data_IF_944080857731
#
_entry.id   IF_944080857731
#
_cell.length_a   1.000
_cell.length_b   1.000
_cell.length_c   1.000
_cell.angle_alpha   90.00
_cell.angle_beta   90.00
_cell.angle_gamma   90.00
#
_symmetry.space_group_name_H-M   'P 1'
#
loop_
_entity.id
_entity.type
_entity.pdbx_description
1 polymer ?
#
# COMPACT_ATOMS: atom_id res chain seq x y z
N UNK A 1 -7.93 -45.88 -8.13
CA UNK A 1 -7.19 -45.25 -7.22
C UNK A 1 -5.86 -45.12 -7.98
N UNK A 2 -5.30 -43.79 -8.14
CA UNK A 2 -4.02 -43.55 -8.06
C UNK A 2 -4.40 -42.17 -7.73
N UNK A 3 -3.54 -41.98 -6.84
CA UNK A 3 -3.15 -40.49 -5.64
C UNK A 3 -2.07 -40.04 -6.67
N UNK A 4 -2.14 -38.89 -7.10
CA UNK A 4 -0.83 -37.94 -6.90
C UNK A 4 -0.80 -37.40 -5.98
N UNK A 5 0.48 -37.61 -5.41
CA UNK A 5 0.76 -36.78 -4.18
C UNK A 5 0.26 -35.08 -3.95
N UNK A 6 -0.13 -34.05 -3.57
CA UNK A 6 -0.30 -33.29 -3.12
C UNK A 6 1.20 -33.05 -1.91
N UNK A 7 2.25 -32.37 -3.24
CA UNK A 7 3.17 -31.99 -2.23
C UNK A 7 2.86 -30.64 -1.26
N UNK A 8 3.28 -30.80 -0.22
CA UNK A 8 2.96 -29.57 0.83
C UNK A 8 3.26 -28.07 0.64
N UNK A 9 2.76 -27.41 0.45
CA UNK A 9 3.78 -25.43 0.14
C UNK A 9 3.45 -25.03 -0.54
N UNK A 10 2.46 -25.22 -1.69
CA UNK A 10 2.34 -24.59 -3.45
C UNK A 10 0.91 -24.08 -3.05
N UNK A 11 0.57 -22.59 -2.40
CA UNK A 11 -0.36 -21.83 -2.28
C UNK A 11 -0.88 -21.79 -3.59
N UNK A 12 -1.85 -22.46 -3.60
CA UNK A 12 -2.86 -21.97 -4.85
C UNK A 12 -2.94 -20.73 -5.31
N UNK A 13 -2.75 -20.50 -6.37
CA UNK A 13 -2.73 -18.94 -7.04
C UNK A 13 -4.50 -18.43 -6.92
N UNK A 14 -4.59 -17.04 -6.22
CA UNK A 14 -5.63 -16.09 -5.63
C UNK A 14 -6.56 -15.68 -7.15
N UNK A 15 -7.66 -16.05 -7.47
CA UNK A 15 -8.44 -16.06 -8.24
C UNK A 15 -9.33 -15.23 -8.21
N UNK A 16 -9.03 -13.76 -8.49
CA UNK A 16 -9.98 -12.04 -8.62
C UNK A 16 -10.93 -12.31 -10.21
N UNK A 17 -11.99 -12.03 -10.05
CA UNK A 17 -12.85 -11.68 -11.36
C UNK A 17 -13.58 -10.27 -10.59
N UNK A 18 -12.93 -9.13 -11.31
CA UNK A 18 -13.54 -7.83 -11.26
C UNK A 18 -14.60 -7.14 -12.02
N UNK A 19 -15.73 -7.48 -12.59
CA UNK A 19 -16.70 -7.11 -12.90
C UNK A 19 -16.65 -4.99 -13.27
N UNK A 20 -17.47 -4.80 -14.60
CA UNK A 20 -17.37 -3.29 -14.97
C UNK A 20 -17.85 -2.46 -13.92
N UNK A 21 -17.32 -1.63 -13.17
CA UNK A 21 -17.22 -1.10 -12.07
C UNK A 21 -16.99 -1.48 -10.91
N UNK A 22 -16.39 -2.45 -10.83
CA UNK A 22 -15.60 -3.20 -9.64
C UNK A 22 -14.24 -2.51 -9.56
N UNK A 23 -13.46 -2.29 -8.58
CA UNK A 23 -12.23 -2.23 -8.51
C UNK A 23 -11.69 -3.06 -8.96
N UNK A 24 -10.54 -3.37 -9.92
CA UNK A 24 -9.54 -4.27 -9.92
C UNK A 24 -7.78 -4.17 -8.91
N UNK A 25 -8.08 -5.23 -7.88
CA UNK A 25 -7.17 -5.21 -6.80
C UNK A 25 -5.59 -4.36 -7.83
N UNK A 26 -5.18 -3.31 -7.46
CA UNK A 26 -3.71 -2.75 -7.59
C UNK A 26 -2.76 -2.81 -6.52
N UNK A 27 -1.72 -2.10 -6.74
CA UNK A 27 -0.61 -2.25 -6.20
C UNK A 27 -0.81 -1.66 -4.62
N UNK A 28 -1.95 -0.76 -4.21
CA UNK A 28 -2.42 -0.26 -2.58
C UNK A 28 -3.11 -1.72 -2.41
N UNK A 29 -3.66 -2.30 -2.69
CA UNK A 29 -4.57 -3.92 -2.42
C UNK A 29 -3.10 -5.23 -1.94
N UNK A 30 -2.58 -5.03 -3.29
CA UNK A 30 -1.12 -6.28 -2.86
C UNK A 30 -0.37 -5.80 -1.87
N UNK A 31 0.02 -4.53 -1.32
CA UNK A 31 0.92 -3.96 -0.67
C UNK A 31 0.21 -4.43 0.82
N UNK A 32 -1.25 -3.85 0.95
CA UNK A 32 -1.91 -4.10 2.23
C UNK A 32 -2.08 -6.05 2.34
N UNK A 33 -2.42 -6.64 1.36
CA UNK A 33 -2.42 -7.91 1.21
C UNK A 33 -1.02 -8.37 2.02
N UNK A 34 -0.41 -7.98 1.78
CA UNK A 34 1.08 -8.66 2.00
C UNK A 34 1.94 -8.69 3.75
N UNK A 35 1.19 -7.15 4.11
CA UNK A 35 1.80 -6.59 5.16
C UNK A 35 0.91 -7.93 6.12
N UNK A 36 -0.59 -7.99 5.51
CA UNK A 36 -1.68 -8.86 6.70
C UNK A 36 -0.88 -10.22 6.70
N UNK A 37 -0.46 -11.01 5.19
CA UNK A 37 0.01 -12.48 5.40
C UNK A 37 1.50 -12.26 6.12
N UNK A 38 2.53 -11.66 6.05
CA UNK A 38 3.77 -11.60 6.77
C UNK A 38 3.27 -11.47 8.51
N UNK A 39 2.83 -11.10 8.55
CA UNK A 39 2.32 -11.03 10.16
C UNK A 39 1.34 -11.81 10.87
N UNK A 40 1.12 -12.78 9.74
CA UNK A 40 -0.59 -13.74 10.13
C UNK A 40 -1.80 -13.19 11.09
N UNK A 41 -2.19 -11.88 10.77
CA UNK A 41 -2.49 -11.03 11.42
C UNK A 41 -4.50 -11.52 11.37
N UNK A 42 -4.52 -12.12 10.12
CA UNK A 42 -5.75 -13.03 9.88
C UNK A 42 -5.74 -14.41 10.29
N UNK A 43 -4.69 -15.07 10.95
CA UNK A 43 -5.21 -16.54 11.35
C UNK A 43 -5.88 -16.46 13.05
N UNK A 44 -6.98 -17.24 12.72
CA UNK A 44 -7.89 -17.36 13.69
C UNK A 44 -8.69 -16.56 13.66
N UNK A 45 -8.31 -14.90 12.90
CA UNK A 45 -9.19 -13.58 13.82
C UNK A 45 -10.91 -13.50 12.58
N UNK A 46 -11.37 -12.99 13.63
CA UNK A 46 -12.65 -12.45 12.60
C UNK A 46 -12.11 -11.03 12.16
N UNK A 47 -12.24 -11.26 10.79
CA UNK A 47 -11.62 -9.97 10.22
C UNK A 47 -13.15 -9.09 9.06
N UNK A 48 -12.84 -7.64 9.25
CA UNK A 48 -13.99 -6.99 8.26
C UNK A 48 -13.33 -6.78 7.24
N UNK A 49 -13.45 -7.07 6.08
CA UNK A 49 -13.03 -6.40 5.33
C UNK A 49 -14.09 -4.37 4.89
N UNK A 50 -12.95 -3.58 4.93
CA UNK A 50 -14.42 -2.24 4.27
C UNK A 50 -13.64 -2.05 3.20
N UNK A 51 -14.46 -1.43 2.26
CA UNK A 51 -14.49 -1.33 1.31
C UNK A 51 -14.23 -1.88 0.45
N UNK A 52 -14.40 -3.55 0.28
CA UNK A 52 -13.74 -4.44 0.10
C UNK A 52 -13.77 -4.71 -1.72
N UNK A 53 -14.83 -3.77 -2.62
CA UNK A 53 -14.49 -4.07 -4.02
C UNK A 53 -14.50 -5.46 -4.64
N UNK A 54 -13.61 -5.74 -5.41
CA UNK A 54 -13.62 -7.31 -5.91
C UNK A 54 -13.38 -8.15 -4.67
N UNK A 55 -13.57 -8.06 -3.26
CA UNK A 55 -13.46 -8.89 -2.21
C UNK A 55 -11.49 -9.67 -2.23
N UNK A 56 -10.62 -8.66 -2.79
CA UNK A 56 -9.57 -9.28 -2.95
C UNK A 56 -9.08 -9.79 -1.23
N UNK A 57 -8.98 -8.77 -0.42
CA UNK A 57 -8.74 -8.99 1.00
C UNK A 57 -9.48 -9.54 1.77
N UNK A 58 -10.57 -9.52 1.27
CA UNK A 58 -11.65 -10.68 2.14
C UNK A 58 -11.07 -12.15 1.69
N UNK A 59 -10.77 -12.23 0.23
CA UNK A 59 -10.49 -13.88 0.21
C UNK A 59 -8.75 -13.91 0.59
N UNK A 60 -7.72 -13.10 0.71
CA UNK A 60 -6.79 -13.39 1.45
C UNK A 60 -6.85 -13.82 2.52
N UNK A 61 -7.99 -13.34 3.67
CA UNK A 61 -7.90 -13.12 5.16
C UNK A 61 -8.27 -14.23 5.28
N UNK A 62 -9.66 -14.70 4.38
CA UNK A 62 -9.81 -16.39 4.67
C UNK A 62 -8.92 -17.04 4.24
N UNK A 63 -8.20 -17.37 2.87
CA UNK A 63 -6.98 -18.29 2.82
C UNK A 63 -6.02 -18.36 3.97
N UNK A 64 -5.47 -16.97 4.51
CA UNK A 64 -4.65 -16.95 5.87
C UNK A 64 -5.47 -17.67 7.03
N UNK A 65 -6.23 -17.82 7.19
CA UNK A 65 -7.21 -18.66 7.90
C UNK A 65 -7.79 -18.08 8.87
N UNK A 66 -8.48 -17.25 8.82
CA UNK A 66 -9.54 -16.27 9.20
C UNK A 66 -10.93 -16.81 9.66
N UNK A 67 -11.07 -17.12 10.91
CA UNK A 67 -12.10 -18.01 11.64
C UNK A 67 -13.95 -17.38 11.07
N UNK A 68 -13.62 -16.38 10.89
CA UNK A 68 -14.92 -15.15 9.90
C UNK A 68 -14.60 -14.50 8.80
N UNK A 69 -15.05 -14.38 7.79
CA UNK A 69 -14.71 -12.77 7.11
C UNK A 69 -16.16 -12.42 6.65
N UNK A 70 -16.30 -11.04 7.20
CA UNK A 70 -17.43 -10.05 7.08
C UNK A 70 -16.72 -8.83 5.50
N UNK A 71 -17.32 -8.46 4.60
CA UNK A 71 -16.78 -7.64 3.65
C UNK A 71 -17.90 -6.47 3.62
N UNK A 72 -17.89 -5.21 3.64
CA UNK A 72 -18.30 -4.20 3.73
C UNK A 72 -18.09 -3.13 2.20
N UNK A 73 -19.70 -3.31 1.40
CA UNK A 73 -18.99 -2.26 0.14
C UNK A 73 -20.67 -1.58 -0.12
N UNK A 74 -20.58 -0.34 -0.57
CA UNK A 74 -21.87 0.33 -0.83
C UNK A 74 -22.24 -0.17 -1.91
N UNK A 75 -21.46 -0.48 -2.58
CA UNK A 75 -21.32 -1.17 -4.38
C UNK A 75 -22.10 -2.65 -4.59
N UNK A 76 -23.23 -2.54 -4.79
CA UNK A 76 -24.05 -3.88 -5.08
C UNK A 76 -23.09 -4.78 -5.62
N UNK A 77 -22.59 -3.86 -6.65
CA UNK A 77 -21.47 -5.29 -7.70
C UNK A 77 -20.00 -5.51 -7.12
N UNK A 78 -20.17 -4.89 -6.31
CA UNK A 78 -18.80 -5.44 -5.37
C UNK A 78 -19.17 -6.47 -4.13
N UNK A 79 -20.12 -6.52 -3.41
CA UNK A 79 -20.83 -6.81 -2.71
C UNK A 79 -21.25 -8.14 -3.27
N UNK A 80 -21.70 -8.14 -4.56
CA UNK A 80 -21.78 -9.53 -5.84
C UNK A 80 -20.45 -10.12 -6.26
N UNK A 81 -19.58 -9.33 -6.20
CA UNK A 81 -18.47 -9.20 -7.12
C UNK A 81 -17.15 -10.33 -5.66
N UNK A 82 -17.28 -9.90 -4.11
CA UNK A 82 -16.91 -10.18 -3.81
C UNK A 82 -17.40 -11.66 -2.96
N UNK A 83 -18.76 -12.32 -3.13
CA UNK A 83 -19.30 -13.61 -2.64
C UNK A 83 -18.82 -14.21 -3.87
N UNK A 84 -18.51 -13.86 -5.57
CA UNK A 84 -18.38 -14.84 -6.39
C UNK A 84 -17.10 -15.22 -6.53
N UNK A 85 -16.23 -14.48 -5.85
CA UNK A 85 -14.93 -14.57 -5.66
C UNK A 85 -14.37 -15.06 -4.50
N UNK A 86 -14.45 -15.31 -3.31
CA UNK A 86 -15.04 -15.94 -1.86
C UNK A 86 -15.19 -17.58 -2.57
N UNK A 87 -16.24 -17.50 -3.56
CA UNK A 87 -16.83 -19.06 -3.70
C UNK A 87 -15.42 -19.78 -4.81
N UNK A 88 -15.17 -18.87 -5.34
CA UNK A 88 -14.38 -19.20 -6.30
C UNK A 88 -12.78 -19.63 -5.52
N UNK A 89 -12.36 -19.08 -4.36
CA UNK A 89 -11.33 -19.23 -4.16
C UNK A 89 -11.67 -20.25 -2.70
N UNK A 90 -13.02 -20.81 -2.46
CA UNK A 90 -13.29 -21.79 -1.42
C UNK A 90 -13.53 -20.83 0.27
N UNK A 91 -13.36 -19.85 -0.07
CA UNK A 91 -13.68 -18.90 0.91
C UNK A 91 -15.10 -18.57 1.29
N UNK A 92 -15.27 -18.88 2.75
CA UNK A 92 -16.69 -18.36 3.07
C UNK A 92 -16.77 -17.06 3.72
N UNK A 93 -17.53 -16.22 3.11
CA UNK A 93 -17.91 -14.67 3.46
C UNK A 93 -19.07 -14.29 3.45
N UNK A 94 -19.10 -13.38 4.79
CA UNK A 94 -20.18 -12.54 4.69
C UNK A 94 -20.29 -11.20 4.12
N UNK A 95 -20.54 -11.02 2.58
CA UNK A 95 -20.67 -9.81 2.41
C UNK A 95 -22.20 -8.64 2.69
N UNK A 96 -21.78 -7.74 2.80
CA UNK A 96 -22.69 -6.40 3.48
C UNK A 96 -22.78 -5.42 2.19
N UNK A 97 -23.92 -5.14 1.83
CA UNK A 97 -24.15 -3.97 1.17
C UNK A 97 -24.25 -2.84 2.59
N UNK A 98 -23.43 -1.69 2.49
CA UNK A 98 -23.87 -0.20 3.28
C UNK A 98 -22.93 0.93 3.80
N UNK A 99 -23.16 1.62 4.10
CA UNK A 99 -21.83 3.03 4.31
C UNK A 99 -21.08 1.82 5.50
N UNK A 100 -19.61 1.83 5.41
CA UNK A 100 -18.58 1.54 6.07
C UNK A 100 -19.31 0.65 7.45
N UNK A 101 -19.75 0.96 8.50
CA UNK A 101 -19.58 0.47 9.34
C UNK A 101 -21.38 -0.06 9.85
N UNK A 102 -22.24 0.53 9.00
CA UNK A 102 -23.27 0.54 9.62
C UNK A 102 -24.37 -0.88 9.68
N UNK A 103 -23.77 -1.55 8.68
CA UNK A 103 -24.43 -3.31 7.97
C UNK A 103 -23.30 -4.45 9.27
N UNK A 104 -22.96 -3.30 10.10
CA UNK A 104 -21.99 -4.23 10.95
C UNK A 104 -22.36 -3.44 12.51
N UNK A 105 -22.82 -2.79 12.96
CA UNK A 105 -23.52 -1.58 14.02
C UNK A 105 -23.75 -3.02 14.72
N UNK A 106 -22.89 -2.63 16.36
CA UNK A 106 -22.51 -3.65 17.31
C UNK A 106 -21.75 -4.50 17.49
N UNK A 107 -21.06 -5.20 15.99
CA UNK A 107 -19.76 -5.86 15.60
C UNK A 107 -18.87 -5.68 15.70
N UNK A 108 -17.93 -6.75 16.97
CA UNK A 108 -16.74 -6.14 16.76
C UNK A 108 -15.56 -7.56 16.27
N UNK A 109 -14.73 -6.82 15.87
CA UNK A 109 -13.43 -7.30 14.90
C UNK A 109 -11.68 -7.72 15.61
N UNK A 110 -11.50 -9.04 15.09
CA UNK A 110 -10.19 -8.66 15.55
C UNK A 110 -9.11 -8.20 14.85
N UNK A 111 -9.38 -7.71 13.34
CA UNK A 111 -8.69 -7.21 12.55
C UNK A 111 -9.69 -6.58 11.29
N UNK A 112 -9.49 -5.34 11.54
CA UNK A 112 -10.24 -4.69 9.93
C UNK A 112 -9.24 -4.27 9.24
N UNK A 113 -9.44 -4.67 8.22
CA UNK A 113 -8.48 -4.40 6.58
C UNK A 113 -9.35 -3.37 5.54
N UNK A 114 -8.89 -2.46 5.42
CA UNK A 114 -9.41 -1.35 4.52
C UNK A 114 -8.42 -0.43 3.52
N UNK A 115 -9.53 -0.73 2.46
CA UNK A 115 -8.41 0.61 1.29
C UNK A 115 -9.67 1.51 0.76
N UNK A 116 -9.86 2.35 1.55
CA UNK A 116 -10.66 3.22 1.22
C UNK A 116 -10.64 3.87 -0.39
N UNK A 117 -11.29 4.77 -0.77
CA UNK A 117 -10.70 5.73 -1.90
C UNK A 117 -10.34 6.93 -1.20
N UNK A 118 -9.16 6.98 -1.76
CA UNK A 118 -8.53 7.96 -1.01
C UNK A 118 -7.63 9.36 -1.86
N UNK A 119 -8.37 9.34 -3.37
CA UNK A 119 -7.41 10.05 -4.28
C UNK A 119 -8.41 11.28 -3.81
N UNK A 120 -7.80 12.44 -4.19
CA UNK A 120 -7.83 13.95 -3.91
C UNK A 120 -8.99 14.08 -5.09
N UNK A 121 -9.98 14.58 -5.31
CA UNK A 121 -10.70 15.02 -6.35
C UNK A 121 -11.91 15.93 -6.29
N UNK A 122 -13.34 15.96 -6.24
CA UNK A 122 -14.19 16.51 -6.46
C UNK A 122 -14.57 16.85 -4.69
N UNK A 123 -15.00 18.25 -4.57
CA UNK A 123 -16.02 18.69 -2.92
C UNK A 123 -16.53 17.53 -2.68
N UNK A 124 -17.71 17.13 -3.27
CA UNK A 124 -18.69 16.08 -2.82
C UNK A 124 -18.13 14.42 -3.69
N UNK A 125 -18.70 13.54 -3.14
CA UNK A 125 -17.94 12.23 -3.27
C UNK A 125 -19.37 11.79 -4.24
N UNK A 126 -18.42 11.26 -5.47
CA UNK A 126 -19.52 10.43 -6.81
C UNK A 126 -20.40 9.58 -6.25
N UNK A 127 -21.50 9.77 -6.91
CA UNK A 127 -22.94 8.97 -6.46
C UNK A 127 -22.64 7.59 -7.26
N UNK A 128 -21.99 7.55 -8.54
CA UNK A 128 -22.11 6.43 -8.95
C UNK A 128 -20.68 6.37 -10.09
N UNK A 129 -20.73 5.42 -10.71
CA UNK A 129 -19.59 5.65 -11.53
C UNK A 129 -18.27 5.19 -11.11
N UNK A 130 -17.13 4.94 -11.69
CA UNK A 130 -15.95 4.05 -11.72
C UNK A 130 -15.32 5.23 -10.25
N UNK A 131 -15.20 6.74 -10.42
CA UNK A 131 -14.58 7.72 -9.96
C UNK A 131 -14.75 7.13 -8.34
N UNK A 132 -15.98 6.54 -7.86
CA UNK A 132 -16.34 5.63 -6.48
C UNK A 132 -15.62 5.33 -5.57
N UNK A 133 -14.28 4.53 -6.40
CA UNK A 133 -13.48 3.19 -6.16
C UNK A 133 -12.45 4.30 -5.72
N UNK A 134 -12.17 5.10 -6.18
CA UNK A 134 -10.91 6.35 -6.11
C UNK A 134 -10.69 7.33 -5.67
N UNK A 135 -12.10 8.55 -5.36
CA UNK A 135 -12.03 9.96 -5.21
C UNK A 135 -12.60 9.36 -3.55
N UNK A 136 -11.85 10.35 -2.76
CA UNK A 136 -11.90 10.54 -0.98
C UNK A 136 -12.63 11.84 -0.83
N UNK A 137 -12.41 12.79 -1.81
CA UNK A 137 -13.25 14.46 -1.77
C UNK A 137 -12.25 15.09 -1.88
N UNK A 138 -12.69 16.56 -1.38
CA UNK A 138 -11.30 17.74 -1.95
C UNK A 138 -9.96 17.05 -1.99
N UNK A 139 -10.09 16.56 -0.09
CA UNK A 139 -8.32 16.39 -0.33
C UNK A 139 -8.15 15.12 0.14
N UNK A 140 -8.85 14.14 -0.68
CA UNK A 140 -9.20 12.60 -0.69
C UNK A 140 -9.68 12.15 1.16
N UNK A 141 -9.49 12.86 2.02
CA UNK A 141 -9.59 12.48 3.45
C UNK A 141 -10.94 11.77 3.77
N UNK A 142 -12.17 12.05 2.89
CA UNK A 142 -13.37 12.09 3.91
C UNK A 142 -13.58 10.88 4.16
N UNK A 143 -13.14 9.97 2.90
CA UNK A 143 -13.66 8.41 3.49
C UNK A 143 -12.66 7.93 4.57
N UNK A 144 -11.11 8.67 4.59
CA UNK A 144 -10.11 7.82 5.77
C UNK A 144 -10.62 8.21 7.07
N UNK A 145 -11.10 9.83 7.04
CA UNK A 145 -11.30 10.25 8.59
C UNK A 145 -12.36 10.20 9.16
N UNK A 146 -13.84 9.40 8.38
CA UNK A 146 -14.73 8.41 8.59
C UNK A 146 -14.56 7.21 9.41
N UNK A 147 -13.28 6.84 8.57
CA UNK A 147 -12.78 5.46 9.00
C UNK A 147 -12.17 5.55 10.39
N UNK A 148 -11.43 6.55 10.34
CA UNK A 148 -10.61 6.97 11.73
C UNK A 148 -11.61 6.71 13.30
N UNK A 149 -12.35 7.77 12.83
CA UNK A 149 -13.49 7.92 13.75
C UNK A 149 -14.30 7.32 14.33
N UNK A 150 -14.97 5.84 13.20
CA UNK A 150 -15.42 4.83 13.65
C UNK A 150 -14.84 3.74 14.40
N UNK A 151 -13.60 3.35 13.66
CA UNK A 151 -12.98 1.89 14.13
C UNK A 151 -12.93 1.45 15.58
N UNK A 152 -12.42 2.35 16.30
CA UNK A 152 -12.44 2.12 17.66
C UNK A 152 -14.06 1.38 18.09
N UNK A 153 -14.71 1.63 17.74
CA UNK A 153 -16.09 0.72 18.27
C UNK A 153 -16.53 -0.26 17.68
N UNK A 154 -15.55 -0.48 16.87
CA UNK A 154 -15.78 -2.00 16.15
C UNK A 154 -14.41 -2.95 16.25
N UNK A 155 -13.38 -2.57 17.11
CA UNK A 155 -12.44 -3.00 17.38
C UNK A 155 -12.55 -3.94 18.72
N UNK A 156 -12.51 -5.47 18.73
CA UNK A 156 -12.54 -6.00 19.82
C UNK A 156 -11.24 -5.84 20.91
N UNK A 157 -10.79 -5.70 21.91
CA UNK A 157 -10.02 -5.64 22.57
C UNK A 157 -8.33 -6.05 22.12
N UNK A 158 -7.80 -5.38 21.75
CA UNK A 158 -5.86 -5.45 21.19
C UNK A 158 -6.53 -6.27 19.70
N UNK A 159 -7.28 -5.16 19.24
CA UNK A 159 -7.71 -5.42 17.59
C UNK A 159 -6.74 -4.71 16.89
N UNK A 160 -7.04 -4.88 15.68
CA UNK A 160 -6.04 -4.31 14.59
C UNK A 160 -6.98 -3.37 13.74
N UNK A 161 -6.29 -2.31 13.02
CA UNK A 161 -6.86 -2.13 11.88
C UNK A 161 -5.72 -2.10 11.31
N UNK A 162 -5.61 -2.34 9.66
CA UNK A 162 -4.94 -2.32 8.88
C UNK A 162 -5.23 -1.06 7.65
N UNK A 163 -4.44 -0.26 7.59
CA UNK A 163 -5.38 0.60 6.57
C UNK A 163 -3.96 1.17 5.51
N UNK A 164 -4.71 0.99 4.19
CA UNK A 164 -3.53 1.57 3.04
C UNK A 164 -4.29 3.27 2.58
N UNK A 165 -3.67 3.56 2.11
CA UNK A 165 -3.41 5.17 1.56
C UNK A 165 -2.16 5.80 1.03
N UNK A 166 -1.90 6.50 0.64
CA UNK A 166 -1.75 7.32 -0.51
C UNK A 166 -1.09 8.36 0.50
N UNK A 167 0.41 8.90 0.73
CA UNK A 167 1.20 9.84 0.89
C UNK A 167 0.41 11.28 0.83
N UNK A 168 0.04 11.47 -0.31
CA UNK A 168 -0.51 12.32 -0.98
C UNK A 168 -2.21 12.65 -0.03
N UNK A 169 -2.35 12.07 1.13
CA UNK A 169 -3.70 11.92 1.48
C UNK A 169 -3.71 12.59 3.18
N UNK A 170 -2.18 12.99 3.38
CA UNK A 170 -1.69 13.25 4.70
C UNK A 170 -1.72 12.23 5.71
N UNK A 171 -0.10 11.61 5.61
CA UNK A 171 0.02 10.28 6.74
C UNK A 171 -0.27 10.94 8.06
N UNK A 172 0.25 12.08 8.48
CA UNK A 172 0.18 12.36 9.90
C UNK A 172 -0.64 12.90 10.75
N UNK A 173 -1.63 13.52 9.76
CA UNK A 173 -3.30 13.61 10.07
C UNK A 173 -3.94 12.15 10.42
N UNK A 174 -3.78 11.45 9.29
CA UNK A 174 -4.60 9.74 9.93
C UNK A 174 -3.66 9.51 11.32
N UNK A 175 -2.24 9.61 11.07
CA UNK A 175 -1.79 9.00 12.64
C UNK A 175 -2.41 9.89 13.84
N UNK A 176 -2.68 10.99 13.75
CA UNK A 176 -3.17 12.27 14.81
C UNK A 176 -4.40 11.83 15.62
N UNK A 177 -5.33 11.45 14.55
CA UNK A 177 -6.93 11.06 14.12
C UNK A 177 -7.10 9.70 14.97
N UNK A 178 -6.54 8.42 14.19
CA UNK A 178 -6.42 7.48 15.01
C UNK A 178 -6.11 7.35 16.55
N UNK A 179 -4.65 7.75 16.25
CA UNK A 179 -4.49 8.32 17.93
C UNK A 179 -4.85 8.90 19.24
N UNK A 180 -6.16 9.95 18.56
CA UNK A 180 -7.02 10.61 19.50
C UNK A 180 -8.29 9.58 19.21
N UNK A 181 -8.48 8.58 18.71
CA UNK A 181 -9.88 7.27 18.86
C UNK A 181 -8.77 6.50 19.91
N UNK A 182 -7.80 7.06 20.72
CA UNK A 182 -7.57 5.91 21.62
C UNK A 182 -7.10 4.85 20.81
N UNK A 183 -6.25 4.26 19.85
CA UNK A 183 -5.80 3.78 19.08
C UNK A 183 -4.17 3.83 19.27
N UNK A 184 -3.05 3.03 19.02
CA UNK A 184 -1.84 2.65 18.63
C UNK A 184 -1.29 2.99 17.56
N UNK A 185 -1.37 4.07 16.30
CA UNK A 185 -1.00 4.14 14.94
C UNK A 185 0.69 3.84 14.84
N UNK A 186 0.91 3.19 14.16
CA UNK A 186 2.41 3.30 13.07
C UNK A 186 2.25 2.40 11.67
N UNK A 187 3.17 3.20 11.12
CA UNK A 187 3.33 2.69 9.63
C UNK A 187 4.21 1.56 9.14
N UNK A 188 3.70 0.37 9.18
CA UNK A 188 4.03 -1.06 9.05
C UNK A 188 5.00 -1.09 7.80
N UNK A 189 4.96 -0.76 6.68
CA UNK A 189 5.01 -0.46 5.26
C UNK A 189 4.75 0.21 4.35
N UNK A 190 6.17 0.81 3.49
CA UNK A 190 6.09 1.81 2.97
C UNK A 190 6.38 1.39 1.07
N UNK A 191 5.81 1.58 0.35
CA UNK A 191 6.10 1.92 -1.26
C UNK A 191 5.88 2.62 -2.35
N UNK A 192 7.56 3.25 -2.50
CA UNK A 192 7.38 4.57 -3.71
C UNK A 192 6.93 3.72 -4.95
N UNK A 193 6.47 4.86 -5.72
CA UNK A 193 6.02 4.27 -6.87
C UNK A 193 5.16 6.01 -7.90
N UNK A 194 6.24 5.57 -9.31
CA UNK A 194 5.12 7.12 -9.79
C UNK A 194 4.00 7.14 -9.63
N UNK A 195 3.53 8.29 -9.85
CA UNK A 195 2.07 8.82 -9.63
C UNK A 195 1.49 7.98 -10.35
N UNK A 196 -0.04 7.95 -10.06
CA UNK A 196 -0.92 6.84 -11.07
C UNK A 196 -1.47 7.95 -11.97
N UNK A 197 -2.08 7.21 -12.93
CA UNK A 197 -2.41 8.13 -14.29
C UNK A 197 -3.14 9.59 -13.85
N UNK A 198 -4.16 8.67 -12.81
CA UNK A 198 -5.06 10.09 -12.17
C UNK A 198 -4.43 11.01 -11.18
N UNK A 199 -3.59 10.68 -10.61
CA UNK A 199 -2.85 11.89 -9.27
C UNK A 199 -2.33 12.49 -10.81
N UNK A 200 -1.20 11.93 -11.47
CA UNK A 200 -0.44 12.76 -12.52
C UNK A 200 -1.09 13.63 -13.04
N UNK A 201 -2.54 13.02 -13.91
CA UNK A 201 -3.87 13.92 -14.54
C UNK A 201 -3.63 15.56 -13.40
N UNK A 202 -3.45 14.97 -11.93
CA UNK A 202 -3.91 16.03 -11.09
C UNK A 202 -2.85 17.04 -10.38
N UNK A 203 -1.94 16.54 -10.72
CA UNK A 203 -0.35 17.03 -10.33
C UNK A 203 -0.64 18.63 -9.77
N UNK A 204 -1.21 19.21 -10.89
CA UNK A 204 -0.99 20.60 -10.35
C UNK A 204 -1.66 21.21 -8.99
N UNK A 205 -3.15 20.75 -9.23
CA UNK A 205 -3.65 20.76 -8.09
C UNK A 205 -2.92 20.05 -7.03
N UNK A 206 -2.69 19.09 -6.76
CA UNK A 206 -2.09 18.33 -5.90
C UNK A 206 -0.51 19.46 -4.98
N UNK A 207 0.21 19.72 -5.98
CA UNK A 207 0.81 20.94 -5.68
C UNK A 207 0.44 22.41 -5.31
N UNK A 208 -0.68 22.56 -5.58
CA UNK A 208 -1.04 23.87 -4.98
C UNK A 208 -1.97 23.76 -4.11
N UNK A 209 -2.36 22.66 -3.38
CA UNK A 209 -2.90 22.24 -2.41
C UNK A 209 -1.59 21.62 -1.20
N UNK A 210 -0.57 21.60 -1.37
CA UNK A 210 0.74 20.98 -1.23
C UNK A 210 0.98 19.42 -0.54
N UNK A 211 0.20 18.96 -1.48
CA UNK A 211 0.17 17.50 -0.97
C UNK A 211 0.98 16.87 -2.06
N UNK A 212 1.35 17.40 -3.03
CA UNK A 212 2.75 16.86 -4.12
C UNK A 212 3.56 18.16 -3.95
N UNK A 213 5.12 17.76 -3.88
CA UNK A 213 6.26 18.48 -4.00
C UNK A 213 6.21 19.33 -5.13
N UNK A 214 7.15 20.21 -5.41
CA UNK A 214 7.10 20.96 -6.77
C UNK A 214 8.05 19.95 -8.09
N UNK A 215 8.85 19.17 -7.34
CA UNK A 215 9.60 18.54 -8.50
C UNK A 215 9.01 16.90 -8.18
N UNK A 216 8.04 16.48 -7.32
CA UNK A 216 8.17 14.91 -7.16
C UNK A 216 6.72 14.47 -8.49
N UNK A 217 7.55 13.54 -8.93
CA UNK A 217 6.73 12.47 -9.90
C UNK A 217 6.39 11.64 -9.56
N UNK A 218 6.85 10.95 -8.26
CA UNK A 218 6.61 9.77 -6.98
C UNK A 218 5.57 9.72 -5.86
N UNK A 219 4.75 8.80 -5.51
CA UNK A 219 3.46 8.89 -4.42
C UNK A 219 4.27 7.35 -3.20
N UNK A 220 4.39 7.97 -2.35
CA UNK A 220 4.58 6.48 -1.58
C UNK A 220 2.70 5.83 -1.26
N UNK A 221 2.95 4.61 -1.17
CA UNK A 221 1.54 3.52 -0.67
C UNK A 221 2.43 3.55 0.64
N UNK A 222 1.60 4.22 1.57
CA UNK A 222 1.70 3.42 2.99
C UNK A 222 0.72 2.17 4.12
N UNK A 223 0.74 1.99 4.56
CA UNK A 223 0.16 0.42 5.11
C UNK A 223 0.34 0.85 6.54
N UNK A 224 -0.80 1.55 7.23
CA UNK A 224 -0.67 2.22 8.87
C UNK A 224 -1.13 0.94 9.38
N UNK A 225 -0.77 0.96 10.25
CA UNK A 225 -1.53 -0.47 11.63
C UNK A 225 -2.23 0.68 12.51
N UNK A 226 -3.22 0.70 13.16
CA UNK A 226 -3.91 0.91 14.61
C UNK A 226 -4.25 -0.30 15.48
N UNK A 227 -3.61 -0.25 16.81
CA UNK A 227 -4.27 -1.37 17.67
C UNK A 227 -4.74 -0.79 18.45
N UNK A 228 -5.54 -1.01 18.79
CA UNK A 228 -6.79 -1.27 20.30
C UNK A 228 -5.83 -1.65 21.51
N UNK A 229 -5.91 -0.95 22.26
CA UNK A 229 -5.40 -1.10 24.05
C UNK A 229 -5.91 -2.87 24.04
N UNK A 230 -5.42 -3.73 24.65
CA UNK A 230 -5.42 -5.06 25.31
C UNK A 230 -7.24 -4.56 26.44
N UNK A 231 -7.35 -5.81 26.98
CA UNK A 231 -8.38 -5.81 28.10
C UNK A 231 -7.18 -5.64 29.22
N UNK A 232 -6.99 -4.64 29.70
CA UNK A 232 -6.21 -4.21 31.29
C UNK A 232 -7.16 -4.36 31.92
N UNK A 233 -6.89 -5.62 33.01
CA UNK A 233 -7.65 -5.73 34.52
C UNK A 233 -7.75 -4.48 35.26
N UNK A 234 -9.49 -4.44 35.23
CA UNK A 234 -10.36 -3.61 35.97
C UNK A 234 -8.75 -2.33 36.31
N UNK A 235 -9.23 -0.59 36.12
CA UNK A 235 -10.15 -0.12 37.11
C UNK A 235 -9.41 1.72 36.20
N UNK A 236 -10.36 2.14 35.64
CA UNK A 236 -10.89 3.27 35.86
C UNK A 236 -12.05 3.97 35.38
N UNK A 237 -12.89 4.95 36.18
CA UNK A 237 -14.15 5.01 35.75
C UNK A 237 -14.43 5.77 34.50
N UNK A 238 -15.08 6.53 34.24
CA UNK A 238 -15.73 7.56 33.05
C UNK A 238 -15.89 9.24 33.74
N UNK A 239 -15.59 9.40 33.20
CA UNK A 239 -16.17 11.09 33.15
C UNK A 239 -17.11 11.48 31.59
N UNK A 240 -18.02 11.65 32.10
CA UNK A 240 -19.44 12.04 31.29
C UNK A 240 -19.12 12.80 29.63
N UNK A 241 -19.74 12.16 28.74
CA UNK A 241 -20.14 12.77 27.79
C UNK A 241 -20.91 12.02 26.76
N UNK A 242 -22.17 12.26 27.13
CA UNK A 242 -23.28 11.41 25.54
C UNK A 242 -22.89 12.05 24.68
N UNK A 243 -22.39 11.37 23.67
CA UNK A 243 -22.58 11.48 22.03
C UNK A 243 -23.87 10.82 21.69
N UNK A 244 -25.07 11.93 21.25
CA UNK A 244 -25.76 12.09 20.85
C UNK A 244 -25.86 10.94 19.40
N UNK A 245 -26.85 9.90 19.45
CA UNK A 245 -26.57 8.74 18.13
C UNK A 245 -27.71 9.09 16.97
N UNK A 246 -27.31 9.59 16.45
CA UNK A 246 -27.98 10.11 15.04
C UNK A 246 -27.68 8.75 14.19
N UNK A 247 -29.02 8.48 13.29
CA UNK A 247 -29.41 7.35 12.63
C UNK A 247 -29.39 7.09 11.20
N UNK A 248 -29.42 8.51 10.92
CA UNK A 248 -29.49 8.74 9.64
C UNK A 248 -28.62 8.59 8.29
N UNK A 249 -28.39 8.07 7.04
CA UNK A 249 -28.08 8.14 6.40
C UNK A 249 -26.98 9.31 5.50
N UNK A 250 -25.93 9.07 5.72
CA UNK A 250 -24.28 9.92 6.03
C UNK A 250 -24.41 10.63 4.60
N UNK A 251 -24.46 9.68 3.78
CA UNK A 251 -23.93 10.21 2.44
C UNK A 251 -24.21 11.49 1.97
N UNK A 252 -25.26 12.19 2.82
CA UNK A 252 -26.10 13.59 1.89
C UNK A 252 -25.60 14.44 2.91
N UNK A 253 -24.62 14.72 3.98
CA UNK A 253 -24.37 15.52 4.84
C UNK A 253 -23.37 17.08 4.56
N UNK A 254 -23.54 17.98 4.07
CA UNK A 254 -22.73 19.30 3.82
C UNK A 254 -21.80 19.38 4.88
N UNK A 255 -20.58 19.71 4.60
CA UNK A 255 -19.54 20.81 5.50
C UNK A 255 -20.01 21.78 6.24
N UNK A 256 -20.19 22.14 7.94
CA UNK A 256 -20.35 23.23 7.97
C UNK A 256 -18.86 23.90 8.12
N UNK A 257 -18.23 24.97 7.75
CA UNK A 257 -16.98 25.80 7.90
C UNK A 257 -16.73 26.64 8.70
N UNK A 258 -15.53 26.63 9.22
CA UNK A 258 -14.53 27.80 9.85
C UNK A 258 -13.21 26.86 10.39
N UNK A 259 -12.48 27.55 9.83
CA UNK A 259 -11.77 28.87 10.35
C UNK A 259 -10.47 28.43 11.48
N UNK A 260 -9.71 28.82 11.91
CA UNK A 260 -8.63 29.99 11.24
C UNK A 260 -7.21 29.26 11.11
N UNK A 261 -6.14 29.78 10.23
CA UNK A 261 -4.87 30.95 10.04
C UNK A 261 -4.12 29.88 11.33
N UNK A 262 -2.65 29.85 11.14
CA UNK A 262 -1.24 29.67 11.25
C UNK A 262 -0.87 31.33 11.31
N UNK A 263 0.39 31.34 11.79
CA UNK A 263 0.98 32.65 11.54
C UNK A 263 2.58 31.77 11.34
N UNK A 264 4.12 32.83 10.72
CA UNK A 264 4.93 31.63 9.92
C UNK A 264 6.34 32.12 10.97
N UNK A 265 7.56 31.27 10.51
CA UNK A 265 8.86 31.47 10.55
C UNK A 265 9.21 32.57 10.81
N UNK A 266 10.60 32.74 11.90
CA UNK A 266 10.85 33.70 12.04
C UNK A 266 13.12 33.33 11.41
N UNK A 267 13.96 34.38 10.37
CA UNK A 267 15.20 33.90 9.96
C UNK A 267 15.69 34.68 11.10
N UNK A 268 17.40 34.50 11.45
CA UNK A 268 18.18 35.00 11.79
C UNK A 268 19.45 34.71 11.03
N UNK A 269 20.48 35.82 10.80
CA UNK A 269 21.68 35.43 10.26
C UNK A 269 22.73 36.48 11.35
N UNK A 270 23.71 35.86 11.35
CA UNK A 270 24.60 36.73 11.75
C UNK A 270 26.10 35.77 11.72
N UNK A 271 27.43 36.13 11.58
CA UNK A 271 28.33 37.19 10.79
C UNK A 271 29.57 37.08 11.60
N UNK A 272 30.60 37.82 10.80
CA UNK A 272 32.17 37.62 11.34
C UNK A 272 32.86 37.24 10.69
N UNK A 273 33.74 37.78 9.98
CA UNK A 273 35.03 38.67 9.69
C UNK A 273 36.52 37.05 9.37
N UNK A 274 37.04 37.35 8.71
CA UNK A 274 38.15 37.97 8.45
C UNK A 274 39.78 37.25 9.22
N UNK A 275 40.35 36.90 8.45
CA UNK A 275 42.24 37.06 8.75
C UNK A 275 42.64 36.54 7.39
N UNK A 276 43.78 36.68 6.66
CA UNK A 276 44.54 37.74 6.51
C UNK A 276 46.07 37.11 6.28
N UNK A 277 46.58 37.58 4.47
CA UNK A 277 47.27 37.79 3.88
C UNK A 277 48.40 36.19 3.84
N UNK A 278 48.77 35.83 2.33
CA UNK A 278 50.41 36.60 1.90
C UNK A 278 50.39 35.83 0.83
N UNK A 279 50.91 36.28 -0.41
CA UNK A 279 51.09 35.64 -1.27
C UNK A 279 52.98 35.41 -1.65
N UNK A 280 53.31 34.06 -2.32
CA UNK A 280 54.26 33.49 -2.54
C UNK A 280 54.11 33.50 -3.96
N UNK A 281 55.07 34.05 -4.93
CA UNK A 281 55.25 33.05 -6.37
C UNK A 281 55.76 31.86 -6.97
N UNK A 282 56.08 31.27 -7.30
CA UNK A 282 56.15 30.14 -8.02
C UNK A 282 57.35 29.59 -8.29
N UNK A 283 57.99 28.08 -7.97
CA UNK A 283 59.16 27.52 -8.55
C UNK A 283 58.87 26.17 -8.34
N UNK A 284 58.59 24.77 -9.63
CA UNK A 284 60.10 23.81 -10.05
C UNK A 284 59.11 22.62 -9.21
N UNK A 285 58.13 21.77 -10.18
CA UNK A 285 58.46 20.10 -10.42
C UNK A 285 57.90 19.21 -9.51
N UNK A 286 56.87 18.84 -9.80
CA UNK A 286 56.56 17.47 -9.64
C UNK A 286 55.62 17.13 -11.00
N UNK A 287 56.05 16.05 -12.47
CA UNK A 287 55.17 16.00 -13.10
C UNK A 287 54.15 14.92 -12.98
N UNK A 288 52.85 15.18 -13.15
CA UNK A 288 52.08 14.76 -12.44
C UNK A 288 51.95 13.12 -13.70
N UNK A 289 51.70 12.32 -12.75
CA UNK A 289 51.55 11.20 -13.81
C UNK A 289 50.27 11.21 -14.16
N UNK A 290 49.90 10.75 -15.90
CA UNK A 290 48.82 11.04 -16.67
C UNK A 290 47.35 10.47 -15.61
N UNK A 291 46.13 10.94 -15.93
CA UNK A 291 45.44 10.21 -14.93
C UNK A 291 45.06 8.81 -15.32
N UNK A 292 44.81 7.70 -14.91
CA UNK A 292 44.66 6.50 -15.28
C UNK A 292 43.39 6.60 -15.84
N UNK A 293 43.20 5.60 -17.51
CA UNK A 293 41.83 6.19 -18.02
C UNK A 293 40.58 5.38 -17.15
N UNK A 294 39.67 6.47 -17.42
CA UNK A 294 38.29 6.25 -16.61
C UNK A 294 38.28 4.56 -17.19
N UNK A 295 38.01 3.86 -15.62
CA UNK A 295 37.48 1.92 -15.52
C UNK A 295 36.21 2.06 -16.25
N UNK A 296 36.36 1.18 -17.23
CA UNK A 296 35.35 0.89 -18.21
C UNK A 296 34.06 0.76 -17.27
N UNK A 297 33.12 1.71 -17.81
CA UNK A 297 31.52 1.53 -16.78
C UNK A 297 31.13 -0.15 -16.97
N UNK A 298 30.92 -0.53 -15.51
CA UNK A 298 30.41 -2.04 -15.36
C UNK A 298 29.17 -2.50 -15.86
N UNK A 299 29.32 -3.37 -17.01
CA UNK A 299 28.52 -3.92 -17.66
C UNK A 299 27.26 -3.43 -17.45
N UNK A 300 25.95 -3.35 -18.11
CA UNK A 300 24.56 -4.13 -17.70
C UNK A 300 24.25 -5.72 -17.20
N UNK A 301 23.92 -5.63 -16.31
CA UNK A 301 23.84 -6.92 -15.22
C UNK A 301 22.16 -6.98 -15.34
N UNK A 302 21.70 -8.23 -16.20
CA UNK A 302 20.83 -8.57 -15.99
C UNK A 302 20.41 -9.98 -14.99
N UNK A 303 19.33 -10.15 -13.63
CA UNK A 303 19.58 -10.85 -13.05
C UNK A 303 18.00 -11.53 -12.38
N UNK A 304 17.96 -12.66 -12.96
CA UNK A 304 16.32 -13.35 -12.55
C UNK A 304 16.38 -13.86 -10.93
N UNK A 305 15.37 -13.43 -10.63
CA UNK A 305 15.35 -13.59 -9.02
C UNK A 305 14.19 -14.68 -9.08
N UNK A 306 14.76 -15.72 -8.16
CA UNK A 306 13.80 -16.83 -7.72
C UNK A 306 12.61 -16.45 -7.39
N UNK A 307 11.51 -17.26 -8.31
CA UNK A 307 10.00 -16.69 -8.03
C UNK A 307 9.94 -15.48 -8.00
N UNK A 308 10.73 -14.19 -8.46
CA UNK A 308 10.52 -13.28 -8.94
C UNK A 308 10.67 -12.37 -10.21
N UNK A 309 11.02 -11.03 -10.29
CA UNK A 309 11.64 -10.64 -11.66
C UNK A 309 12.54 -10.67 -11.91
N UNK A 310 13.11 -9.70 -13.43
CA UNK A 310 14.39 -10.01 -13.41
C UNK A 310 15.22 -8.32 -13.64
N UNK A 311 15.87 -8.28 -11.87
CA UNK A 311 16.25 -7.30 -12.03
C UNK A 311 17.78 -6.52 -12.90
N UNK A 312 17.62 -5.61 -13.26
CA UNK A 312 18.82 -4.37 -14.21
C UNK A 312 19.69 -3.58 -13.01
N UNK A 313 20.51 -3.99 -13.58
CA UNK A 313 21.61 -2.86 -12.96
C UNK A 313 22.62 -2.27 -14.13
N UNK A 314 23.20 -0.87 -13.43
CA UNK A 314 24.65 -0.59 -14.43
C UNK A 314 23.90 0.18 -16.16
N UNK A 315 24.76 0.52 -16.76
CA UNK A 315 24.03 1.31 -17.35
C UNK A 315 23.68 0.48 -19.00
N UNK A 316 22.20 0.84 -19.06
CA UNK A 316 21.30 0.31 -20.00
C UNK A 316 20.01 1.54 -20.68
N UNK A 317 19.44 1.14 -21.53
CA UNK A 317 18.95 1.72 -22.89
C UNK A 317 17.59 0.57 -22.55
N UNK A 318 16.36 1.06 -21.98
CA UNK A 318 15.48 -0.33 -22.59
C UNK A 318 14.31 0.23 -23.53
N UNK A 319 13.95 0.04 -24.80
CA UNK A 319 13.32 -0.20 -25.52
C UNK A 319 12.10 -0.92 -25.79
N UNK A 320 11.11 -0.15 -26.57
CA UNK A 320 9.87 -1.34 -27.32
C UNK A 320 10.33 -1.32 -28.98
N UNK A 321 9.39 -2.63 -28.95
CA UNK A 321 9.95 -3.66 -30.12
C UNK A 321 10.29 -2.06 -31.79
N UNK A 322 9.25 -0.85 -31.58
CA UNK A 322 9.65 -0.25 -32.14
C UNK A 322 11.33 1.03 -32.00
N UNK A 323 11.73 0.77 -31.24
CA UNK A 323 12.97 1.42 -31.30
C UNK A 323 12.66 2.88 -29.75
N UNK A 324 11.24 3.33 -29.22
CA UNK A 324 10.92 4.16 -28.32
C UNK A 324 11.54 3.75 -27.38
N UNK A 325 12.38 4.66 -26.75
CA UNK A 325 13.14 4.82 -24.95
C UNK A 325 12.07 4.26 -24.41
N UNK A 326 11.70 3.63 -23.26
CA UNK A 326 11.01 3.41 -22.24
C UNK A 326 11.40 3.65 -20.71
N UNK A 327 11.41 5.15 -20.60
CA UNK A 327 11.54 6.16 -19.37
C UNK A 327 11.27 5.16 -17.85
N UNK A 328 12.70 4.21 -17.35
CA UNK A 328 13.11 3.76 -16.37
C UNK A 328 12.94 4.41 -14.95
N UNK A 329 12.74 5.92 -14.63
CA UNK A 329 12.98 6.62 -13.95
C UNK A 329 13.78 6.31 -12.60
N UNK A 330 14.92 5.23 -13.04
CA UNK A 330 15.27 4.94 -11.99
C UNK A 330 17.02 4.07 -12.54
N UNK A 331 17.86 3.92 -11.94
CA UNK A 331 19.30 2.86 -12.42
C UNK A 331 18.99 1.56 -11.82
N UNK A 332 18.18 0.88 -11.24
CA UNK A 332 18.11 0.05 -10.96
C UNK A 332 16.69 -0.53 -10.96
N UNK A 333 16.43 -1.71 -12.00
CA UNK A 333 15.10 -1.06 -12.81
C UNK A 333 14.45 -2.87 -12.44
N UNK A 334 13.11 -3.04 -12.05
CA UNK A 334 12.48 -4.77 -12.19
C UNK A 334 11.30 -5.27 -13.02
N UNK A 335 11.86 -5.81 -14.04
CA UNK A 335 10.95 -6.44 -15.23
C UNK A 335 9.80 -7.68 -14.72
N UNK A 336 9.38 -7.43 -15.17
CA UNK A 336 8.15 -8.23 -14.93
C UNK A 336 8.19 -9.48 -15.22
N UNK A 337 8.56 -10.76 -14.81
CA UNK A 337 9.00 -12.26 -15.42
C UNK A 337 7.34 -12.95 -14.90
N UNK A 338 6.81 -12.55 -14.24
CA UNK A 338 5.13 -13.14 -14.13
C UNK A 338 4.28 -13.22 -15.04
N UNK A 339 4.21 -12.01 -15.98
CA UNK A 339 3.40 -11.62 -16.64
C UNK A 339 1.84 -11.04 -16.19
N UNK A 340 1.83 -10.95 -14.70
CA UNK A 340 0.62 -10.27 -14.00
C UNK A 340 1.38 -9.50 -13.50
N UNK A 341 1.74 -8.17 -13.81
CA UNK A 341 2.24 -6.75 -13.41
C UNK A 341 1.17 -6.24 -14.00
N UNK A 342 0.58 -4.56 -13.22
CA UNK A 342 -0.24 -4.11 -14.15
C UNK A 342 0.62 -2.68 -14.35
N UNK A 343 1.76 -2.83 -14.36
CA UNK A 343 2.94 -1.70 -15.03
C UNK A 343 3.78 -2.15 -15.90
N UNK A 344 3.74 -3.36 -16.45
CA UNK A 344 4.53 -3.57 -17.91
C UNK A 344 4.88 -2.81 -18.53
N UNK A 345 6.59 -3.00 -18.73
CA UNK A 345 6.82 -4.14 -18.75
C UNK A 345 7.53 -4.09 -17.35
N UNK A 346 7.06 -3.01 -16.54
CA UNK A 346 8.30 -3.46 -14.65
C UNK A 346 7.35 -4.28 -14.14
N UNK A 347 7.81 -4.73 -12.57
CA UNK A 347 7.27 -5.47 -11.94
C UNK A 347 6.52 -4.58 -10.87
N UNK A 348 5.61 -4.39 -10.42
CA UNK A 348 4.35 -4.41 -9.13
C UNK A 348 4.46 -4.97 -8.11
N UNK A 349 5.26 -6.15 -8.14
CA UNK A 349 5.26 -7.19 -6.97
C UNK A 349 3.84 -8.50 -7.03
N UNK A 350 3.01 -8.26 -8.07
CA UNK A 350 1.96 -9.31 -7.79
C UNK A 350 2.80 -10.68 -8.13
N UNK A 351 4.04 -10.70 -8.41
CA UNK A 351 4.44 -12.28 -8.22
C UNK A 351 4.26 -13.04 -6.96
N UNK A 352 4.33 -12.20 -6.17
CA UNK A 352 4.47 -12.85 -4.70
C UNK A 352 3.03 -13.41 -4.50
N UNK A 353 1.88 -12.95 -4.76
CA UNK A 353 0.74 -13.14 -4.50
C UNK A 353 -0.18 -14.16 -5.10
N UNK A 354 0.34 -13.95 -6.72
CA UNK A 354 0.08 -15.15 -7.73
C UNK A 354 0.49 -16.33 -7.40
N UNK A 355 1.74 -16.40 -6.40
CA UNK A 355 2.42 -17.65 -6.21
C UNK A 355 3.30 -17.66 -7.53
N UNK A 356 3.64 -17.02 -8.10
CA UNK A 356 4.70 -17.36 -9.43
C UNK A 356 5.83 -18.14 -8.69
N UNK A 357 6.32 -19.48 -9.67
CA UNK A 357 7.41 -19.60 -9.19
C UNK A 357 7.97 -20.25 -10.93
N UNK A 358 8.90 -19.63 -10.62
CA UNK A 358 10.33 -19.91 -11.65
C UNK A 358 11.97 -20.17 -11.10
N UNK A 359 13.04 -20.68 -11.59
CA UNK A 359 14.23 -20.73 -11.35
C UNK A 359 15.17 -19.39 -11.26
N UNK A 360 16.09 -18.86 -10.58
CA UNK A 360 16.78 -17.92 -10.74
C UNK A 360 17.91 -18.36 -11.68
N UNK A 361 18.19 -19.22 -12.20
CA UNK A 361 19.10 -19.50 -13.36
C UNK A 361 18.42 -20.85 -14.20
N UNK A 362 18.99 -21.02 -15.75
CA UNK A 362 19.00 -21.74 -16.74
C UNK A 362 18.49 -23.18 -15.98
N UNK A 363 17.29 -23.98 -16.62
CA UNK A 363 16.98 -25.11 -16.21
C UNK A 363 18.14 -26.19 -16.79
N UNK A 364 18.77 -27.07 -15.71
CA UNK A 364 19.70 -27.80 -15.58
C UNK A 364 21.37 -27.12 -16.01
N UNK A 365 21.11 -25.91 -15.28
CA UNK A 365 22.67 -25.37 -15.36
C UNK A 365 23.22 -25.78 -14.08
N UNK A 366 24.70 -25.68 -14.03
CA UNK A 366 25.46 -26.15 -12.74
C UNK A 366 25.30 -25.79 -11.36
N UNK A 367 24.22 -25.26 -10.88
CA UNK A 367 24.04 -24.49 -9.85
C UNK A 367 22.65 -24.80 -9.23
N UNK A 368 22.25 -26.26 -9.94
CA UNK A 368 21.16 -27.01 -9.32
C UNK A 368 21.08 -28.19 -8.78
N UNK A 369 21.85 -28.35 -7.25
CA UNK A 369 21.27 -28.81 -6.32
C UNK A 369 22.91 -28.22 -5.48
N UNK A 370 22.64 -28.34 -4.12
CA UNK A 370 23.47 -28.22 -3.35
C UNK A 370 22.37 -28.18 -1.86
N UNK A 371 22.00 -29.21 -1.74
CA UNK A 371 22.01 -29.57 0.02
C UNK A 371 21.07 -30.89 -0.06
N UNK A 372 21.38 -31.89 -0.60
CA UNK A 372 21.46 -33.26 0.20
C UNK A 372 22.42 -34.11 0.37
N UNK A 373 23.17 -33.88 1.16
CA UNK A 373 24.19 -35.18 2.01
C UNK A 373 25.02 -34.79 3.16
N UNK A 374 24.16 -35.00 4.34
CA UNK A 374 25.08 -34.82 5.85
C UNK A 374 24.43 -35.02 6.97
N UNK A 375 24.02 -36.64 7.74
CA UNK A 375 23.60 -36.48 8.50
C UNK A 375 22.35 -37.89 8.67
N UNK A 376 22.97 -39.31 8.52
CA UNK A 376 22.76 -40.07 9.38
C UNK A 376 24.16 -41.12 9.08
N UNK A 377 24.29 -41.61 10.41
CA UNK A 377 25.28 -42.06 11.71
C UNK A 377 25.90 -41.66 12.61
#
# INVERSE_FOLDING_TARGET
MSSIASRPGGRAAVRIAAPPGVFRPRSDALLLAAAMRERGLARGARVLDLFTGSGVLAVVAGLEGASAVTAVDLSRRAVVAARLNGRRNGVRLRALRGDLFAPVAGERFDLIVANPPYLPGADELPRGGAARAWEGGADGRLLVDRLCDGVRGHLAPGGRLLLVQSSLTGEAETLDRLASAGLRPRVLARRRGPLGPLARARSAALRAAGRLAPDADAEELLVIEAAAPGEAGARTAPTGGAVERDSGDWWSARRVVGGATAPPLGASASGGETSGAVARSPADGDAAEPPLPPRPAAPARITPYRDGPYLLRGPFELTDQDGRTIDCGRQTVALCRCGRSQIRPFCDGTHKLVGFRAAGGAEGGPHGDERRAGGEG
#
